data_IF_427583689024
#
_entry.id   IF_427583689024
#
_cell.length_a   1.000
_cell.length_b   1.000
_cell.length_c   1.000
_cell.angle_alpha   90.00
_cell.angle_beta   90.00
_cell.angle_gamma   90.00
#
_symmetry.space_group_name_H-M   'P 1'
#
loop_
_entity.id
_entity.type
_entity.pdbx_description
1 polymer ?
#
# COMPACT_ATOMS: atom_id res chain seq x y z
N UNK A 1 -18.82 -11.17 -19.65
CA UNK A 1 -17.76 -10.29 -20.15
C UNK A 1 -16.92 -10.27 -18.76
N UNK A 2 -15.64 -10.99 -18.79
CA UNK A 2 -15.00 -11.37 -17.45
C UNK A 2 -14.28 -9.43 -17.33
N UNK A 3 -14.26 -9.30 -16.13
CA UNK A 3 -13.57 -7.79 -15.90
C UNK A 3 -12.48 -8.19 -16.12
N UNK A 4 -11.68 -8.40 -17.29
CA UNK A 4 -9.99 -8.20 -16.58
C UNK A 4 -9.39 -6.59 -15.82
N UNK A 5 -9.68 -6.97 -14.65
CA UNK A 5 -8.98 -5.94 -13.77
C UNK A 5 -7.70 -5.75 -14.61
N UNK A 6 -7.76 -3.70 -14.14
CA UNK A 6 -5.84 -3.40 -14.96
C UNK A 6 -4.92 -3.24 -13.88
N UNK A 7 -3.73 -4.32 -14.89
CA UNK A 7 -2.68 -4.84 -14.40
C UNK A 7 -2.10 -3.97 -14.06
N UNK A 8 -2.01 -3.24 -12.82
CA UNK A 8 -1.10 -1.74 -12.13
C UNK A 8 -0.14 -2.76 -11.00
N UNK A 9 0.90 -3.19 -11.88
CA UNK A 9 2.51 -2.73 -11.62
C UNK A 9 2.43 -2.93 -10.28
N UNK A 10 2.03 -3.45 -9.31
CA UNK A 10 2.14 -2.92 -7.31
C UNK A 10 2.82 -2.38 -7.06
N UNK A 11 2.91 -0.49 -7.49
CA UNK A 11 3.83 0.26 -7.68
C UNK A 11 4.19 0.41 -5.80
N UNK A 12 5.86 0.00 -5.46
CA UNK A 12 6.30 0.48 -4.71
C UNK A 12 7.12 -1.03 -4.11
N UNK A 13 6.64 -2.09 -4.07
CA UNK A 13 7.22 -3.20 -3.93
C UNK A 13 8.25 -3.48 -5.27
N UNK A 14 9.67 -4.14 -4.61
CA UNK A 14 10.39 -4.21 -5.97
C UNK A 14 9.91 -6.20 -5.93
N UNK A 15 9.12 -6.11 -7.29
CA UNK A 15 8.85 -7.42 -7.88
C UNK A 15 9.80 -7.74 -8.21
N UNK A 16 10.28 -8.87 -8.62
CA UNK A 16 11.22 -9.53 -9.24
C UNK A 16 10.52 -9.69 -10.48
N UNK A 17 11.50 -9.62 -11.43
CA UNK A 17 10.89 -9.38 -13.02
C UNK A 17 9.77 -10.31 -13.52
N UNK A 18 9.45 -11.14 -12.47
CA UNK A 18 8.25 -12.41 -13.23
C UNK A 18 6.97 -11.74 -12.40
N UNK A 19 6.93 -10.89 -11.58
CA UNK A 19 5.76 -10.39 -10.60
C UNK A 19 5.75 -10.81 -9.68
N UNK A 20 6.55 -11.81 -9.26
CA UNK A 20 6.68 -12.50 -7.66
C UNK A 20 6.90 -11.49 -6.95
N UNK A 21 5.62 -11.37 -5.91
CA UNK A 21 6.51 -10.86 -4.22
C UNK A 21 6.67 -11.81 -3.26
N UNK A 22 7.62 -10.84 -2.28
CA UNK A 22 8.10 -11.31 -1.64
C UNK A 22 7.18 -12.82 -0.89
N UNK A 23 6.36 -12.80 -1.04
CA UNK A 23 5.43 -14.40 -0.39
C UNK A 23 5.59 -15.36 -1.50
N UNK A 24 5.97 -15.03 -2.61
CA UNK A 24 6.26 -16.21 -3.52
C UNK A 24 7.34 -17.15 -4.05
N UNK A 25 8.54 -15.99 -3.12
CA UNK A 25 9.55 -16.65 -3.35
C UNK A 25 9.92 -17.36 -1.73
N UNK A 26 9.27 -16.75 -0.95
CA UNK A 26 9.62 -17.90 0.78
C UNK A 26 9.62 -18.99 1.01
N UNK A 27 9.29 -20.31 -0.29
CA UNK A 27 9.25 -21.16 0.00
C UNK A 27 11.19 -21.40 -0.46
N UNK A 28 11.83 -20.50 -0.59
CA UNK A 28 13.31 -20.54 -0.27
C UNK A 28 13.96 -20.35 1.28
N UNK A 29 12.65 -19.69 1.94
CA UNK A 29 13.49 -19.88 3.30
C UNK A 29 12.68 -21.23 4.20
N UNK A 30 13.07 -21.00 5.89
CA UNK A 30 13.10 -22.01 6.46
C UNK A 30 11.06 -21.57 6.78
N UNK A 31 10.75 -22.69 7.38
CA UNK A 31 8.71 -22.27 7.76
C UNK A 31 8.67 -21.19 8.75
N UNK A 32 9.78 -20.94 10.12
CA UNK A 32 9.62 -19.81 10.59
C UNK A 32 9.80 -18.63 10.44
N UNK A 33 10.83 -18.12 9.04
CA UNK A 33 10.99 -16.85 8.47
C UNK A 33 9.92 -16.80 7.74
N UNK A 34 9.57 -18.21 6.92
CA UNK A 34 7.56 -17.90 6.21
C UNK A 34 6.82 -17.49 6.99
N UNK A 35 6.56 -18.08 8.30
CA UNK A 35 5.58 -17.44 8.77
C UNK A 35 5.48 -15.83 9.17
N UNK A 36 7.04 -15.42 9.97
CA UNK A 36 7.35 -14.16 9.66
C UNK A 36 6.45 -13.19 8.93
N UNK A 37 6.99 -13.94 7.48
CA UNK A 37 6.53 -13.17 6.42
C UNK A 37 5.47 -12.99 5.99
N UNK A 38 4.35 -13.83 6.26
CA UNK A 38 2.90 -13.95 6.19
C UNK A 38 1.98 -13.29 7.41
N UNK A 39 3.02 -12.77 8.60
CA UNK A 39 2.63 -12.21 9.14
C UNK A 39 2.60 -10.54 8.99
N UNK A 40 3.79 -10.67 7.95
CA UNK A 40 4.65 -8.93 8.06
C UNK A 40 3.49 -8.57 6.86
N UNK A 41 3.45 -9.75 5.79
CA UNK A 41 3.01 -8.92 4.50
C UNK A 41 1.65 -9.80 3.68
N UNK A 42 1.05 -9.50 5.22
CA UNK A 42 -0.31 -10.63 5.11
C UNK A 42 -1.30 -10.13 3.80
N UNK A 43 -1.03 -9.28 3.58
CA UNK A 43 -1.83 -8.71 2.59
C UNK A 43 -1.56 -8.91 1.22
N UNK A 44 -0.52 -9.55 0.90
CA UNK A 44 0.21 -10.15 -0.19
C UNK A 44 -0.52 -11.65 -0.06
N UNK A 45 -0.87 -12.21 0.28
CA UNK A 45 -1.11 -13.82 0.40
C UNK A 45 -1.97 -13.97 -0.84
N UNK A 46 -3.12 -13.28 -1.35
CA UNK A 46 -3.69 -13.46 -2.70
C UNK A 46 -3.09 -12.75 -3.90
N UNK A 47 -2.04 -12.25 -3.97
CA UNK A 47 -1.43 -11.80 -4.85
C UNK A 47 -0.78 -12.66 -6.18
N UNK A 48 -1.30 -12.18 -7.41
CA UNK A 48 -0.62 -13.36 -8.38
C UNK A 48 0.80 -12.63 -8.91
N UNK A 49 1.41 -13.61 -9.14
CA UNK A 49 2.65 -13.63 -10.50
C UNK A 49 2.06 -13.09 -11.50
N UNK A 50 3.49 -12.51 -12.33
CA UNK A 50 2.66 -12.32 -14.17
C UNK A 50 2.05 -13.54 -14.88
N UNK A 51 1.96 -14.50 -14.20
CA UNK A 51 1.40 -15.95 -14.95
C UNK A 51 -0.10 -16.44 -14.42
N UNK A 52 -0.20 -15.24 -13.39
CA UNK A 52 -1.31 -15.34 -12.84
C UNK A 52 -1.53 -16.17 -11.54
N UNK A 53 -0.68 -16.75 -10.80
CA UNK A 53 -0.19 -17.53 -9.87
C UNK A 53 -0.42 -16.94 -8.63
N UNK A 54 -1.02 -17.59 -7.80
CA UNK A 54 -1.08 -17.21 -6.55
C UNK A 54 0.42 -17.38 -5.69
N UNK A 55 0.27 -17.12 -4.59
CA UNK A 55 1.77 -17.37 -3.82
C UNK A 55 0.93 -19.15 -3.48
N UNK A 56 -0.31 -19.18 -2.71
CA UNK A 56 -0.45 -20.71 -2.96
C UNK A 56 -0.41 -21.89 -4.04
N UNK A 57 -0.95 -21.38 -5.32
CA UNK A 57 -0.18 -22.24 -6.13
C UNK A 57 1.13 -22.28 -6.75
N UNK A 58 1.74 -21.33 -6.13
CA UNK A 58 3.27 -21.37 -6.68
C UNK A 58 3.78 -22.18 -5.16
N UNK A 59 3.10 -22.48 -4.13
CA UNK A 59 3.85 -23.79 -2.91
C UNK A 59 3.94 -25.16 -3.65
N UNK A 60 2.64 -25.34 -4.57
CA UNK A 60 1.83 -26.62 -4.83
C UNK A 60 2.75 -27.12 -5.91
N UNK A 61 3.30 -26.17 -6.77
CA UNK A 61 4.28 -26.40 -7.72
C UNK A 61 5.33 -26.81 -7.50
N UNK A 62 6.16 -25.85 -6.16
CA UNK A 62 7.21 -26.64 -5.75
C UNK A 62 7.03 -27.42 -4.98
N UNK A 63 5.74 -28.01 -4.17
CA UNK A 63 5.81 -28.95 -3.67
C UNK A 63 6.23 -28.82 -2.24
N UNK A 64 5.68 -27.40 -1.83
CA UNK A 64 6.53 -27.00 -0.16
C UNK A 64 5.29 -27.43 0.68
N UNK A 65 5.36 -28.58 1.19
CA UNK A 65 4.96 -28.91 2.43
C UNK A 65 4.20 -27.74 3.34
N UNK A 66 5.19 -27.04 4.13
CA UNK A 66 4.84 -26.57 5.02
C UNK A 66 4.04 -24.81 4.63
N UNK A 67 4.26 -24.90 3.33
CA UNK A 67 3.70 -23.44 2.44
C UNK A 67 2.51 -23.97 2.31
N UNK A 68 2.23 -25.24 2.04
CA UNK A 68 0.96 -25.29 1.27
C UNK A 68 -0.15 -25.80 3.13
N UNK A 69 0.31 -26.34 3.37
CA UNK A 69 -0.53 -26.39 5.04
C UNK A 69 -0.77 -25.21 5.54
N UNK A 70 0.18 -24.21 5.86
CA UNK A 70 0.01 -23.07 6.33
C UNK A 70 -0.97 -21.93 5.35
N UNK A 71 -0.76 -21.93 3.72
CA UNK A 71 -1.96 -20.95 3.17
C UNK A 71 -3.03 -21.75 2.94
N UNK A 72 -3.37 -23.08 2.57
CA UNK A 72 -4.40 -24.01 2.50
C UNK A 72 -5.34 -24.12 3.65
N UNK A 73 -4.77 -23.52 4.74
CA UNK A 73 -5.87 -23.55 5.65
C UNK A 73 -5.54 -22.45 6.59
N UNK A 74 -6.72 -21.78 6.52
CA UNK A 74 -6.58 -19.87 7.41
C UNK A 74 -6.69 -20.39 8.83
N UNK A 75 -6.50 -21.26 9.28
CA UNK A 75 -6.41 -21.85 10.89
C UNK A 75 -5.03 -21.37 11.21
N UNK A 76 -3.80 -22.09 10.39
CA UNK A 76 -2.75 -22.24 10.34
C UNK A 76 -1.65 -21.09 10.17
N UNK A 77 -2.21 -19.88 10.10
CA UNK A 77 -1.80 -18.47 9.72
C UNK A 77 -2.03 -17.94 11.22
N UNK A 78 -1.32 -17.16 11.55
CA UNK A 78 -1.35 -16.33 12.39
C UNK A 78 -2.84 -15.80 12.83
N UNK A 79 -2.57 -15.43 14.55
CA UNK A 79 -3.95 -14.81 14.46
C UNK A 79 -4.58 -13.58 13.61
N UNK A 80 -3.53 -12.68 13.93
CA UNK A 80 -3.32 -11.39 13.06
C UNK A 80 -4.04 -11.65 11.47
N UNK A 81 -3.85 -12.32 11.08
CA UNK A 81 -3.80 -12.54 9.62
C UNK A 81 -5.36 -13.07 8.91
N UNK A 82 -5.82 -13.70 10.34
CA UNK A 82 -7.53 -14.61 10.32
C UNK A 82 -8.21 -13.83 10.25
N UNK A 83 -8.06 -12.44 11.27
CA UNK A 83 -8.74 -11.33 11.64
C UNK A 83 -8.85 -9.86 11.14
N UNK A 84 -7.60 -9.90 10.30
CA UNK A 84 -7.62 -8.74 9.70
C UNK A 84 -8.34 -8.46 8.23
N UNK A 85 -8.97 -7.56 8.37
CA UNK A 85 -9.71 -6.82 7.55
C UNK A 85 -8.42 -5.81 7.36
N UNK A 86 -8.07 -5.08 5.96
CA UNK A 86 -6.83 -4.62 5.97
C UNK A 86 -6.90 -2.79 6.83
N UNK A 87 -6.50 -2.81 7.88
CA UNK A 87 -6.05 -1.64 8.79
C UNK A 87 -4.96 -0.95 8.45
N UNK A 88 -5.49 -0.40 7.48
CA UNK A 88 -5.27 1.09 6.77
C UNK A 88 -4.67 2.17 7.76
N UNK A 89 -4.99 1.95 8.45
CA UNK A 89 -4.79 3.13 9.78
C UNK A 89 -3.14 2.67 10.38
N UNK A 90 -3.15 1.59 11.05
CA UNK A 90 -1.71 0.92 11.87
C UNK A 90 -0.93 0.27 10.33
N UNK A 91 -1.50 -0.03 9.03
CA UNK A 91 -0.26 0.16 8.12
C UNK A 91 0.49 1.25 7.88
N UNK A 92 -0.19 2.65 7.84
CA UNK A 92 0.19 4.09 7.90
C UNK A 92 0.99 4.16 8.78
N UNK A 93 0.74 3.78 9.92
CA UNK A 93 1.51 4.11 11.45
C UNK A 93 2.98 4.00 11.31
N UNK A 94 2.50 1.99 10.91
CA UNK A 94 3.96 1.65 10.43
C UNK A 94 4.58 1.64 9.32
N UNK A 95 4.65 2.72 8.34
CA UNK A 95 5.24 3.19 7.53
C UNK A 95 4.98 2.30 6.51
N UNK A 96 3.92 1.72 6.15
CA UNK A 96 3.90 0.54 5.00
C UNK A 96 3.28 0.90 3.75
N UNK A 97 3.91 2.24 3.57
CA UNK A 97 3.53 2.64 2.37
C UNK A 97 3.28 2.04 0.73
N UNK A 98 4.06 0.90 0.55
CA UNK A 98 3.84 0.11 -0.79
C UNK A 98 2.09 -0.81 -0.10
N UNK A 99 2.06 -1.37 1.18
CA UNK A 99 0.98 -2.08 1.05
C UNK A 99 -0.27 -1.20 0.94
N UNK A 100 -0.24 0.22 1.28
CA UNK A 100 -1.73 0.85 1.55
C UNK A 100 -1.79 1.39 0.08
N UNK A 101 -0.78 1.37 -0.78
CA UNK A 101 -0.58 1.44 -2.37
C UNK A 101 -1.17 0.76 -3.28
N UNK A 102 -0.80 -0.82 -2.99
CA UNK A 102 -1.29 -2.50 -3.29
C UNK A 102 -2.38 -2.23 -2.99
N UNK A 103 -3.29 -1.91 -1.59
CA UNK A 103 -4.41 -2.22 -1.31
C UNK A 103 -5.05 -1.27 -2.08
N UNK A 104 -5.25 -0.17 -2.00
CA UNK A 104 -5.75 0.95 -2.73
C UNK A 104 -6.35 0.89 -4.03
N UNK A 105 -4.83 0.18 -5.01
CA UNK A 105 -5.61 -0.23 -6.02
C UNK A 105 -6.14 -1.48 -6.73
N UNK A 106 -6.19 -2.18 -5.71
CA UNK A 106 -7.17 -3.22 -5.46
C UNK A 106 -8.58 -3.19 -5.01
N UNK A 107 -8.98 -1.71 -4.13
CA UNK A 107 -10.02 -1.22 -3.68
C UNK A 107 -10.26 -0.28 -4.31
N UNK A 108 -10.91 -0.15 -5.57
CA UNK A 108 -11.50 1.38 -6.05
C UNK A 108 -12.17 2.11 -5.36
N UNK A 109 -13.25 1.96 -4.78
CA UNK A 109 -14.27 2.35 -3.17
C UNK A 109 -13.23 2.85 -2.20
N UNK A 110 -12.16 2.82 -2.34
CA UNK A 110 -11.07 3.63 -1.33
C UNK A 110 -10.77 5.10 -0.64
N UNK A 111 -11.48 5.30 -2.16
CA UNK A 111 -10.61 7.50 -1.76
C UNK A 111 -12.60 7.66 -1.28
N UNK A 112 -13.48 6.89 -1.89
CA UNK A 112 -14.66 7.22 -1.00
C UNK A 112 -14.66 7.04 0.43
N UNK A 113 -14.43 5.69 0.83
CA UNK A 113 -14.15 4.97 2.01
C UNK A 113 -13.60 6.51 2.52
N UNK A 114 -12.19 7.08 2.38
CA UNK A 114 -11.71 7.66 3.40
C UNK A 114 -12.63 9.23 3.07
N UNK A 115 -13.09 9.54 2.39
CA UNK A 115 -14.34 10.94 2.45
C UNK A 115 -15.30 10.34 3.28
N UNK A 116 -16.10 9.61 3.00
CA UNK A 116 -17.16 9.36 4.09
C UNK A 116 -16.74 9.02 5.67
N UNK A 117 -15.37 8.61 5.95
CA UNK A 117 -14.72 8.42 7.06
C UNK A 117 -14.07 9.51 8.23
N UNK A 118 -14.24 10.69 6.91
CA UNK A 118 -13.00 11.70 7.22
C UNK A 118 -12.12 11.32 7.06
N UNK A 119 -11.15 10.71 6.35
CA UNK A 119 -9.87 10.30 7.10
C UNK A 119 -9.38 9.70 6.16
N UNK A 120 -7.77 9.57 6.16
CA UNK A 120 -7.24 9.09 4.66
C UNK A 120 -5.92 8.35 5.59
N UNK A 121 -5.02 7.65 4.76
CA UNK A 121 -3.76 7.24 4.81
C UNK A 121 -2.71 8.08 5.13
N UNK A 122 -3.19 9.50 4.45
CA UNK A 122 -2.04 10.73 4.59
C UNK A 122 -1.85 11.31 6.31
N UNK A 123 -3.05 11.53 7.08
CA UNK A 123 -3.17 11.57 8.43
C UNK A 123 -2.32 10.83 9.65
N UNK A 124 -1.92 9.75 8.91
CA UNK A 124 -1.45 9.00 9.83
C UNK A 124 -0.07 8.22 9.84
N UNK A 125 0.23 8.37 7.85
CA UNK A 125 1.76 7.66 7.42
C UNK A 125 2.75 8.11 8.51
N UNK A 126 4.09 7.39 8.46
CA UNK A 126 4.62 7.67 9.09
C UNK A 126 6.14 7.10 8.20
N UNK A 127 6.91 8.30 7.64
CA UNK A 127 7.87 7.58 7.01
C UNK A 127 9.76 7.74 7.12
N UNK A 128 10.31 7.42 6.44
CA UNK A 128 11.62 8.02 7.66
C UNK A 128 12.65 8.75 6.94
N UNK A 129 12.07 8.91 5.86
CA UNK A 129 13.08 9.88 4.76
C UNK A 129 11.83 10.73 3.36
N UNK A 130 12.78 12.03 3.77
CA UNK A 130 11.95 13.11 2.18
C UNK A 130 11.47 12.54 1.29
N UNK A 131 12.59 11.47 0.86
CA UNK A 131 12.39 10.65 -0.36
C UNK A 131 10.91 9.34 -0.77
N UNK A 132 11.24 8.75 0.46
CA UNK A 132 10.48 7.78 0.70
C UNK A 132 8.63 8.44 0.87
N UNK A 133 8.53 10.26 1.44
CA UNK A 133 7.51 10.87 1.47
C UNK A 133 7.14 11.42 0.23
N UNK A 134 8.28 12.08 -1.10
CA UNK A 134 8.03 12.21 -2.48
C UNK A 134 7.44 11.07 -2.48
N UNK A 135 7.80 9.89 -3.04
CA UNK A 135 7.67 8.61 -3.84
C UNK A 135 6.23 8.74 -3.35
N UNK A 136 5.93 8.35 -2.20
CA UNK A 136 4.37 8.22 -1.62
C UNK A 136 3.12 8.89 -2.23
N UNK A 137 3.78 10.33 -1.96
CA UNK A 137 2.87 11.66 -2.69
C UNK A 137 3.15 11.65 -4.50
N UNK A 138 3.86 11.11 -5.10
CA UNK A 138 3.81 11.16 -6.10
C UNK A 138 3.06 9.85 -6.80
N UNK A 139 2.23 9.17 -6.07
CA UNK A 139 1.28 8.23 -6.36
C UNK A 139 -0.07 8.96 -6.53
N UNK A 140 -0.85 8.84 -7.61
CA UNK A 140 -2.07 9.09 -7.61
C UNK A 140 -2.94 8.86 -6.90
N UNK A 141 -3.39 7.74 -6.23
CA UNK A 141 -4.57 7.78 -5.29
C UNK A 141 -4.07 8.16 -3.93
N UNK A 142 -2.62 8.80 -3.58
CA UNK A 142 -2.50 9.51 -2.95
C UNK A 142 -2.82 10.90 -2.91
N UNK A 143 -2.28 11.40 -4.56
CA UNK A 143 -2.47 12.77 -4.18
C UNK A 143 -3.67 13.58 -3.90
N UNK A 144 -4.92 12.70 -4.30
CA UNK A 144 -6.23 12.79 -4.25
C UNK A 144 -6.54 13.07 -2.87
N UNK A 145 -6.17 12.94 -1.75
CA UNK A 145 -6.32 12.52 -0.53
C UNK A 145 -5.57 13.51 0.69
N UNK A 146 -5.13 14.72 -0.06
CA UNK A 146 -3.95 15.39 0.39
C UNK A 146 -4.59 16.67 1.12
N UNK A 147 -5.64 16.86 0.41
CA UNK A 147 -6.82 17.72 1.01
C UNK A 147 -8.27 17.17 1.36
N UNK A 148 -8.18 16.06 1.96
CA UNK A 148 -9.14 15.44 2.98
C UNK A 148 -8.64 15.41 4.22
N UNK A 149 -10.12 16.42 5.14
CA UNK A 149 -10.02 16.81 6.21
C UNK A 149 -10.62 15.58 7.11
N UNK A 150 -9.84 15.21 8.12
CA UNK A 150 -10.59 14.27 9.23
C UNK A 150 -11.08 15.01 10.26
N UNK A 151 -12.20 14.62 11.17
CA UNK A 151 -13.47 14.54 12.21
C UNK A 151 -13.05 15.99 13.07
N UNK A 152 -11.93 16.09 12.67
CA UNK A 152 -11.53 17.61 13.49
C UNK A 152 -11.20 18.84 12.10
N UNK A 153 -11.69 18.31 11.31
CA UNK A 153 -11.30 19.45 10.09
C UNK A 153 -10.03 19.85 10.07
N UNK A 154 -8.71 18.86 10.31
CA UNK A 154 -7.24 18.72 10.11
C UNK A 154 -7.25 18.13 8.66
N UNK A 155 -6.36 18.82 8.10
CA UNK A 155 -6.11 17.97 6.70
C UNK A 155 -4.42 17.57 7.42
N UNK A 156 -4.08 16.64 6.47
CA UNK A 156 -2.91 15.50 6.42
C UNK A 156 -1.66 16.78 7.25
N UNK A 157 -1.24 18.23 6.51
CA UNK A 157 -0.93 19.26 6.50
C UNK A 157 -0.78 19.33 7.97
N UNK A 158 -2.13 19.21 8.79
CA UNK A 158 -2.33 20.24 9.80
C UNK A 158 -1.55 18.90 10.79
N UNK A 159 -2.23 17.36 10.82
CA UNK A 159 -1.52 16.68 11.65
C UNK A 159 -0.09 16.30 11.29
N UNK A 160 0.41 16.50 10.40
CA UNK A 160 2.18 16.40 10.08
C UNK A 160 2.82 18.11 11.29
N UNK A 161 2.49 18.53 10.99
CA UNK A 161 2.65 19.61 12.00
C UNK A 161 2.57 19.65 13.51
N UNK A 162 1.07 19.18 14.27
CA UNK A 162 0.67 18.96 15.30
C UNK A 162 1.68 17.73 15.37
N UNK A 163 2.51 16.58 14.48
CA UNK A 163 3.18 15.32 15.14
C UNK A 163 5.09 16.13 15.01
N UNK A 164 5.07 16.97 14.82
CA UNK A 164 6.62 17.41 14.46
C UNK A 164 6.97 17.01 12.91
N UNK A 165 6.22 16.29 12.19
CA UNK A 165 6.87 15.58 10.88
C UNK A 165 7.09 16.23 10.16
N UNK A 166 8.16 17.26 9.90
CA UNK A 166 8.69 18.25 9.44
C UNK A 166 8.79 17.61 7.74
N UNK A 167 9.30 16.03 7.39
CA UNK A 167 9.44 15.52 6.22
C UNK A 167 8.03 15.55 5.50
N UNK A 168 7.36 15.34 6.58
CA UNK A 168 5.59 14.76 5.41
C UNK A 168 5.52 16.44 5.51
N UNK A 169 5.43 17.58 6.33
CA UNK A 169 5.13 18.44 6.23
C UNK A 169 5.59 19.40 4.61
N UNK A 170 7.20 19.01 4.43
CA UNK A 170 8.08 19.48 3.56
C UNK A 170 7.14 19.09 2.43
N UNK A 171 7.23 17.48 2.30
CA UNK A 171 6.79 17.04 0.90
C UNK A 171 5.66 17.01 0.88
N UNK A 172 4.56 17.50 1.47
CA UNK A 172 2.94 18.13 1.66
C UNK A 172 2.98 19.68 0.83
N UNK A 173 3.87 20.32 1.13
CA UNK A 173 4.11 22.06 0.43
C UNK A 173 4.46 21.49 -0.51
N UNK A 174 5.84 21.04 -1.16
CA UNK A 174 6.65 20.73 -2.25
C UNK A 174 5.74 19.97 -3.34
N UNK A 175 4.33 19.46 -2.68
CA UNK A 175 3.53 18.91 -3.94
C UNK A 175 2.54 19.97 -4.42
N UNK A 176 2.35 20.94 -3.72
CA UNK A 176 1.53 22.48 -3.85
C UNK A 176 2.29 23.78 -5.05
N UNK A 177 3.82 23.71 -4.87
CA UNK A 177 4.50 24.48 -5.23
C UNK A 177 4.23 23.59 -7.05
N UNK A 178 4.30 22.75 -6.80
CA UNK A 178 4.03 22.09 -8.39
C UNK A 178 2.80 22.18 -9.26
N UNK A 179 1.56 22.34 -8.28
CA UNK A 179 0.72 22.31 -9.30
C UNK A 179 0.57 23.95 -9.46
N UNK A 180 0.90 24.85 -8.59
CA UNK A 180 1.00 26.32 -9.10
C UNK A 180 1.58 26.81 -10.42
N UNK A 181 3.13 26.00 -10.46
CA UNK A 181 3.61 25.94 -12.05
C UNK A 181 3.20 25.30 -13.04
N UNK A 182 2.35 24.49 -13.16
CA UNK A 182 1.30 23.50 -14.06
C UNK A 182 0.27 24.80 -14.81
N UNK A 183 -0.79 25.45 -13.79
CA UNK A 183 -1.56 26.56 -14.32
C UNK A 183 -1.25 27.60 -14.89
N UNK A 184 0.12 27.77 -14.52
CA UNK A 184 0.97 28.92 -15.23
C UNK A 184 1.09 28.35 -16.58
N UNK A 185 1.56 27.66 -17.16
CA UNK A 185 1.29 26.90 -18.62
C UNK A 185 0.45 26.71 -19.27
N UNK A 186 -1.10 26.96 -19.00
CA UNK A 186 -1.95 26.98 -19.45
C UNK A 186 -2.80 28.27 -20.56
N UNK A 187 -2.28 29.55 -19.82
CA UNK A 187 -2.54 30.61 -20.17
C UNK A 187 -2.09 31.11 -21.19
N UNK A 188 -0.98 30.59 -21.70
CA UNK A 188 -0.13 31.95 -22.99
C UNK A 188 -0.14 31.42 -24.39
N UNK A 189 -1.68 30.42 -24.61
CA UNK A 189 -2.18 30.28 -26.31
C UNK A 189 -3.36 30.55 -26.24
N UNK A 190 -3.68 32.28 -26.38
CA UNK A 190 -4.37 33.04 -27.12
C UNK A 190 -3.85 33.83 -28.11
#
# INVERSE_FOLDING_TARGET
KILELPDPKLIGMPLRNDGCTVLHVMFQCEEKIGRILTERFWWLINSTDSRGSTVLHVAEQANVEWAIRLLSNRTNLPYAVKNAEFDWIEASKNGHSSALIAFMSHCPDFLKICHDKNDSPLHHIKLKTLDEYKKFLANKLITQMTEICDYDNATPLHRALEREDILLAEALLTTYDLDDLDMNKKDKNE
#
